data_IF_177954508102
#
_entry.id   IF_177954508102
#
_cell.length_a   1.000
_cell.length_b   1.000
_cell.length_c   1.000
_cell.angle_alpha   90.00
_cell.angle_beta   90.00
_cell.angle_gamma   90.00
#
_symmetry.space_group_name_H-M   'P 1'
#
loop_
_entity.id
_entity.type
_entity.pdbx_description
1 polymer ?
#
# COMPACT_ATOMS: atom_id res chain seq x y z
N UNK A 1 -9.40 18.76 1.70
CA UNK A 1 -8.95 18.23 3.02
C UNK A 1 -7.89 17.79 2.56
N UNK A 2 -6.50 17.94 3.67
CA UNK A 2 -5.23 17.56 4.08
C UNK A 2 -6.25 15.84 4.18
N UNK A 3 -6.33 14.52 3.88
CA UNK A 3 -5.93 13.27 4.09
C UNK A 3 -4.67 13.19 4.82
N UNK A 4 -4.13 12.31 6.45
CA UNK A 4 -3.01 12.04 6.16
C UNK A 4 -3.09 10.84 5.78
N UNK A 5 -1.46 11.07 5.39
CA UNK A 5 -1.01 9.44 4.84
C UNK A 5 -1.27 8.20 5.92
N UNK A 6 -1.80 6.98 5.30
CA UNK A 6 -2.27 5.98 6.39
C UNK A 6 -0.35 5.57 6.86
N UNK A 7 -0.70 5.52 8.31
CA UNK A 7 0.40 5.09 8.96
C UNK A 7 0.42 3.47 8.64
N UNK A 8 2.00 2.89 8.27
CA UNK A 8 2.57 1.92 7.72
C UNK A 8 2.35 0.53 9.09
N UNK A 9 1.86 -0.55 8.85
CA UNK A 9 2.16 -1.55 10.13
C UNK A 9 3.43 -2.70 9.77
N UNK A 10 4.29 -3.09 10.96
CA UNK A 10 4.83 -4.35 10.29
C UNK A 10 4.61 -5.22 8.97
N UNK A 11 3.62 -5.55 9.36
CA UNK A 11 2.76 -6.38 8.02
C UNK A 11 2.84 -5.31 6.80
N UNK A 12 2.23 -4.42 6.70
CA UNK A 12 2.49 -3.45 5.70
C UNK A 12 3.71 -3.67 5.09
N UNK A 13 4.57 -3.32 6.26
CA UNK A 13 6.35 -3.69 5.63
C UNK A 13 7.09 -4.87 4.91
N UNK A 14 6.42 -5.87 5.44
CA UNK A 14 6.77 -7.37 5.35
C UNK A 14 5.84 -7.50 3.46
N UNK A 15 4.75 -6.79 3.10
CA UNK A 15 4.12 -6.90 2.34
C UNK A 15 4.86 -5.77 1.12
N UNK A 16 5.44 -4.75 1.58
CA UNK A 16 5.98 -3.68 0.75
C UNK A 16 7.45 -4.46 0.40
N UNK A 17 8.62 -5.34 1.08
CA UNK A 17 9.30 -5.83 1.06
C UNK A 17 9.29 -7.11 -0.28
N UNK A 18 8.15 -8.10 0.01
CA UNK A 18 7.59 -8.82 -0.69
C UNK A 18 7.49 -8.34 -2.04
N UNK A 19 6.75 -7.56 -2.61
CA UNK A 19 6.23 -6.95 -3.65
C UNK A 19 7.36 -6.25 -4.10
N UNK A 20 8.45 -5.82 -3.60
CA UNK A 20 9.71 -5.22 -3.85
C UNK A 20 10.16 -6.08 -4.38
N UNK A 21 10.59 -7.12 -4.24
CA UNK A 21 11.30 -8.57 -4.41
C UNK A 21 10.50 -9.20 -5.38
N UNK A 22 9.24 -8.92 -5.50
CA UNK A 22 8.55 -8.87 -6.49
C UNK A 22 8.81 -8.49 -7.62
N UNK A 23 8.96 -7.40 -8.24
CA UNK A 23 9.49 -6.29 -9.46
C UNK A 23 8.41 -5.47 -8.99
N UNK A 24 7.67 -5.07 -8.80
CA UNK A 24 6.55 -4.31 -8.31
C UNK A 24 7.34 -2.48 -8.37
N UNK A 25 6.94 -1.48 -9.03
CA UNK A 25 6.98 -0.44 -8.68
C UNK A 25 7.01 0.29 -7.88
N UNK A 26 7.58 1.40 -6.68
CA UNK A 26 7.42 1.80 -5.81
C UNK A 26 6.53 2.71 -5.87
N UNK A 27 6.47 2.80 -7.14
CA UNK A 27 5.17 4.21 -7.44
C UNK A 27 3.66 3.19 -7.08
N UNK A 28 3.35 2.19 -7.90
CA UNK A 28 2.27 1.21 -7.43
C UNK A 28 2.13 0.45 -6.06
N UNK A 29 2.87 0.16 -5.30
CA UNK A 29 3.10 0.11 -4.10
C UNK A 29 2.67 1.24 -3.29
N UNK A 30 3.46 2.37 -3.78
CA UNK A 30 2.89 3.64 -2.53
C UNK A 30 1.20 4.38 -2.83
N UNK A 31 1.14 3.83 -3.94
CA UNK A 31 -0.50 4.18 -4.67
C UNK A 31 -1.67 3.07 -4.03
N UNK A 32 -1.34 1.69 -4.11
CA UNK A 32 -2.18 0.65 -3.38
C UNK A 32 -1.97 0.81 -2.28
N UNK A 33 -1.06 1.19 -1.41
CA UNK A 33 -1.44 1.45 -0.06
C UNK A 33 -1.45 3.31 0.69
N UNK A 34 -1.92 3.56 -0.05
CA UNK A 34 -2.60 4.85 0.02
C UNK A 34 -1.33 5.64 1.08
N UNK A 35 0.02 5.60 0.45
CA UNK A 35 1.34 6.27 1.05
C UNK A 35 2.11 7.19 0.74
N UNK A 36 2.85 8.05 1.10
CA UNK A 36 3.98 8.97 0.31
C UNK A 36 5.13 7.60 0.16
N UNK A 37 5.43 7.86 -1.07
CA UNK A 37 6.44 7.20 -2.03
C UNK A 37 7.39 7.19 -1.52
N UNK A 38 8.24 8.11 -0.53
CA UNK A 38 9.34 8.18 0.57
C UNK A 38 8.98 7.12 1.22
N UNK A 39 8.15 7.14 1.65
CA UNK A 39 7.91 5.68 2.67
C UNK A 39 8.08 4.32 1.98
N UNK A 40 8.05 4.22 1.09
CA UNK A 40 8.11 2.93 0.18
C UNK A 40 9.71 2.94 -0.03
N UNK A 41 10.34 3.88 -0.24
CA UNK A 41 11.98 4.25 -0.50
C UNK A 41 12.34 3.92 0.74
N UNK A 42 11.96 4.39 1.99
CA UNK A 42 12.79 4.18 3.44
C UNK A 42 12.68 2.39 3.99
N UNK A 43 11.63 1.74 3.32
CA UNK A 43 11.37 0.46 3.74
C UNK A 43 12.36 -0.14 2.56
N UNK A 44 12.60 0.05 1.31
CA UNK A 44 13.60 -0.65 0.61
C UNK A 44 15.27 -0.68 0.77
N UNK A 45 15.32 1.10 1.68
CA UNK A 45 16.38 1.16 1.85
C UNK A 45 16.75 0.55 3.27
N UNK A 46 15.84 -0.42 4.06
CA UNK A 46 15.83 -0.16 5.03
C UNK A 46 16.05 0.74 6.49
N UNK A 47 16.04 1.37 6.02
CA UNK A 47 15.91 2.71 6.73
C UNK A 47 14.38 3.29 8.09
N UNK A 48 13.70 1.58 7.62
CA UNK A 48 12.57 1.89 8.37
C UNK A 48 11.95 0.36 8.26
N UNK A 49 11.36 -0.46 9.27
CA UNK A 49 11.42 -1.93 9.36
C UNK A 49 12.72 -2.23 9.17
N UNK A 50 13.69 -2.72 9.33
CA UNK A 50 14.49 -2.71 9.12
C UNK A 50 14.78 -4.61 9.39
N UNK A 51 14.46 -4.82 10.60
CA UNK A 51 13.91 -6.25 11.48
C UNK A 51 12.81 -6.98 11.08
N UNK A 52 12.10 -6.74 9.96
CA UNK A 52 10.57 -7.06 9.37
C UNK A 52 11.44 -7.99 8.26
N UNK A 53 10.99 -8.82 8.27
CA UNK A 53 11.36 -10.38 6.88
C UNK A 53 10.13 -9.57 6.21
N UNK A 54 10.40 -9.91 4.36
CA UNK A 54 9.60 -10.04 3.71
C UNK A 54 8.29 -10.82 3.54
N UNK A 55 7.19 -10.97 3.59
CA UNK A 55 6.37 -11.99 3.67
C UNK A 55 6.31 -13.05 2.71
N UNK A 56 6.07 -14.41 2.97
CA UNK A 56 5.36 -15.02 2.04
C UNK A 56 3.92 -14.77 0.75
N UNK A 57 4.67 -14.19 0.14
CA UNK A 57 3.50 -14.00 -0.79
C UNK A 57 2.25 -15.23 -1.35
N UNK A 58 2.52 -16.28 -0.61
CA UNK A 58 2.30 -17.62 -1.41
C UNK A 58 1.23 -17.87 -0.14
N UNK A 59 1.17 -17.80 1.15
CA UNK A 59 0.50 -17.62 2.25
C UNK A 59 -0.81 -16.97 2.48
N UNK A 60 -1.71 -18.11 3.13
CA UNK A 60 -2.89 -17.75 3.01
C UNK A 60 -2.73 -16.52 3.33
N UNK A 61 -2.40 -16.26 4.70
CA UNK A 61 -2.61 -14.36 5.84
C UNK A 61 -1.84 -13.58 4.78
N UNK A 62 -0.78 -13.88 3.65
CA UNK A 62 -0.48 -12.41 3.17
C UNK A 62 -1.66 -12.43 2.05
N UNK A 63 -2.12 -12.66 1.75
CA UNK A 63 -2.74 -13.64 0.52
C UNK A 63 -4.61 -12.37 1.04
N UNK A 64 -4.80 -12.60 2.27
CA UNK A 64 -6.14 -11.92 3.15
C UNK A 64 -5.84 -10.58 3.05
N UNK A 65 -4.46 -10.21 3.86
CA UNK A 65 -3.78 -8.97 4.11
C UNK A 65 -3.71 -8.44 2.68
N UNK A 66 -3.59 -8.80 1.74
CA UNK A 66 -3.13 -7.94 0.43
C UNK A 66 -4.85 -7.53 -0.15
N UNK A 67 -5.85 -8.78 0.15
CA UNK A 67 -7.29 -8.28 -0.56
C UNK A 67 -7.90 -7.35 0.40
N UNK A 68 -7.32 -7.27 1.83
CA UNK A 68 -8.24 -6.18 2.66
C UNK A 68 -7.24 -4.59 2.03
N UNK A 69 -6.27 -4.88 1.73
CA UNK A 69 -5.51 -3.72 1.04
C UNK A 69 -6.40 -3.23 -0.12
N UNK A 70 -6.56 -4.23 -1.40
CA UNK A 70 -6.73 -3.90 -2.62
C UNK A 70 -8.35 -3.65 -2.39
N UNK A 71 -9.22 -4.22 -1.39
CA UNK A 71 -11.12 -3.40 -1.18
C UNK A 71 -10.53 -2.16 -0.91
N UNK A 72 -9.85 -1.80 0.37
CA UNK A 72 -9.85 -0.48 0.56
C UNK A 72 -9.34 0.93 -0.60
N UNK A 73 -8.59 0.07 -1.41
CA UNK A 73 -7.93 1.10 -2.42
C UNK A 73 -9.39 1.09 -3.16
N UNK A 74 -9.70 0.29 -3.70
CA UNK A 74 -11.17 0.25 -4.78
C UNK A 74 -11.86 1.16 -4.51
N UNK A 75 -12.55 1.05 -2.88
CA UNK A 75 -13.60 1.63 -2.08
C UNK A 75 -13.29 3.29 -2.44
N UNK A 76 -11.60 3.48 -2.12
CA UNK A 76 -11.75 4.99 -1.93
C UNK A 76 -11.72 5.88 -3.84
N UNK A 77 -10.44 4.95 -4.54
CA UNK A 77 -10.53 5.19 -5.91
C UNK A 77 -12.25 5.43 -6.41
N UNK A 78 -13.29 4.58 -6.51
CA UNK A 78 -14.60 4.90 -6.20
C UNK A 78 -15.12 5.51 -6.17
N UNK A 79 -14.90 5.88 -4.44
CA UNK A 79 -15.49 7.29 -4.15
C UNK A 79 -15.37 8.65 -4.52
N UNK A 80 -13.75 8.96 -4.73
CA UNK A 80 -13.38 10.08 -5.58
C UNK A 80 -13.90 10.26 -6.47
N UNK A 81 -13.70 9.17 -7.80
CA UNK A 81 -14.24 9.44 -9.04
C UNK A 81 -16.08 9.73 -8.71
N UNK A 82 -16.84 8.83 -8.12
CA UNK A 82 -18.58 9.20 -7.75
C UNK A 82 -18.48 10.74 -6.83
N UNK A 83 -17.65 11.59 -6.10
CA UNK A 83 -17.53 12.68 -5.74
C UNK A 83 -17.37 13.68 -6.71
N UNK A 84 -16.70 13.56 -7.97
CA UNK A 84 -16.24 14.15 -9.07
C UNK A 84 -17.55 14.50 -9.91
N UNK A 85 -18.21 13.15 -10.49
CA UNK A 85 -18.94 13.32 -10.77
C UNK A 85 -20.24 14.15 -10.31
N UNK A 86 -20.45 14.07 -9.20
CA UNK A 86 -21.70 14.90 -8.60
C UNK A 86 -21.47 16.34 -9.19
N UNK A 87 -20.13 16.52 -9.36
CA UNK A 87 -19.72 18.22 -9.25
C UNK A 87 -19.62 18.75 -10.85
N UNK A 88 -19.52 17.68 -11.35
CA UNK A 88 -19.70 17.85 -12.69
C UNK A 88 -21.59 18.08 -13.34
N UNK A 89 -22.00 17.85 -12.52
CA UNK A 89 -23.84 17.66 -13.30
C UNK A 89 -24.41 18.99 -12.21
#
# INVERSE_FOLDING_TARGET
MKHPSRTLSAEDAALVKALLAAGWMQSDIASLLTVNIGRIAEINTGARFEEVAAADLTCAQTARHLQQIQTAWLLRIGGLLNETMKVAA
#
